data_IF_652226130216
#
_entry.id   IF_652226130216
#
_cell.length_a   1.000
_cell.length_b   1.000
_cell.length_c   1.000
_cell.angle_alpha   90.00
_cell.angle_beta   90.00
_cell.angle_gamma   90.00
#
_symmetry.space_group_name_H-M   'P 1'
#
loop_
_entity.id
_entity.type
_entity.pdbx_description
1 polymer ?
#
# COMPACT_ATOMS: atom_id res chain seq x y z
N UNK A 1 -61.68 24.65 1.26
CA UNK A 1 -60.64 24.42 2.74
C UNK A 1 -59.60 24.01 2.29
N UNK A 2 -58.62 24.86 2.12
CA UNK A 2 -57.15 24.10 1.71
C UNK A 2 -56.07 24.69 2.25
N UNK A 3 -55.69 24.07 3.74
CA UNK A 3 -54.53 24.89 4.79
C UNK A 3 -53.09 24.44 3.60
N UNK A 4 -52.94 25.67 3.24
CA UNK A 4 -50.99 25.61 3.06
C UNK A 4 -50.59 25.03 4.43
N UNK A 5 -49.63 24.30 4.50
CA UNK A 5 -48.84 24.11 4.97
C UNK A 5 -47.57 24.54 4.92
N UNK A 6 -47.14 25.21 5.33
CA UNK A 6 -46.05 26.47 5.52
C UNK A 6 -44.93 25.85 5.87
N UNK A 7 -43.53 25.31 5.26
CA UNK A 7 -42.51 24.55 5.86
C UNK A 7 -41.71 25.90 7.48
N UNK A 8 -41.86 25.41 8.63
CA UNK A 8 -41.52 26.28 9.46
C UNK A 8 -40.14 26.38 9.32
N UNK A 9 -39.43 27.73 10.29
CA UNK A 9 -38.55 27.99 9.98
C UNK A 9 -37.43 26.85 10.24
N UNK A 10 -36.09 26.70 9.13
CA UNK A 10 -35.39 25.97 9.43
C UNK A 10 -34.03 26.45 10.38
N UNK A 11 -34.40 25.82 11.78
CA UNK A 11 -33.29 25.97 12.08
C UNK A 11 -31.94 25.80 11.83
N UNK A 12 -31.12 26.75 11.41
CA UNK A 12 -29.71 26.76 11.12
C UNK A 12 -28.97 25.79 11.92
N UNK A 13 -28.23 24.99 11.68
CA UNK A 13 -26.84 24.39 12.77
C UNK A 13 -26.39 25.26 13.30
N UNK A 14 -26.24 25.03 14.70
CA UNK A 14 -24.91 26.49 15.15
C UNK A 14 -23.82 26.37 14.43
N UNK A 15 -23.20 27.36 14.09
CA UNK A 15 -21.90 27.54 12.97
C UNK A 15 -20.80 26.71 14.27
N UNK A 16 -20.86 26.54 15.56
CA UNK A 16 -20.40 26.21 16.33
C UNK A 16 -19.89 24.90 16.69
N UNK A 17 -21.24 23.98 16.28
CA UNK A 17 -21.42 22.62 15.81
C UNK A 17 -20.76 21.92 15.03
N UNK A 18 -20.97 22.81 13.90
CA UNK A 18 -19.87 22.70 12.43
C UNK A 18 -18.49 22.48 12.82
N UNK A 19 -17.94 23.55 13.51
CA UNK A 19 -16.88 23.69 13.76
C UNK A 19 -16.11 22.93 14.74
N UNK A 20 -16.79 22.36 15.45
CA UNK A 20 -16.53 21.24 16.60
C UNK A 20 -16.68 20.47 15.76
N UNK A 21 -17.51 19.66 14.60
CA UNK A 21 -17.09 18.57 13.80
C UNK A 21 -15.74 18.51 12.97
N UNK A 22 -16.08 20.00 12.15
CA UNK A 22 -14.26 19.87 11.44
C UNK A 22 -13.36 19.68 12.33
N UNK A 23 -13.37 20.19 13.09
CA UNK A 23 -11.74 20.00 14.31
C UNK A 23 -11.83 18.72 14.84
N UNK A 24 -13.34 17.66 15.20
CA UNK A 24 -12.56 16.92 15.69
C UNK A 24 -11.79 15.76 14.49
N UNK A 25 -12.94 16.47 12.81
CA UNK A 25 -12.39 15.21 12.01
C UNK A 25 -10.90 15.24 11.11
N UNK A 26 -9.92 16.45 11.61
CA UNK A 26 -8.80 17.02 11.36
C UNK A 26 -8.04 15.96 12.11
N UNK A 27 -7.91 15.74 13.52
CA UNK A 27 -6.98 14.87 14.34
C UNK A 27 -6.81 13.04 13.72
N UNK A 28 -8.08 12.76 13.09
CA UNK A 28 -8.21 11.50 12.90
C UNK A 28 -6.48 10.38 12.27
N UNK A 29 -5.91 11.40 11.38
CA UNK A 29 -4.65 10.80 10.51
C UNK A 29 -3.41 11.70 11.45
N UNK A 30 -3.29 11.51 13.07
CA UNK A 30 -2.08 11.26 13.44
C UNK A 30 -1.95 9.91 14.18
N UNK A 31 -1.17 8.97 13.20
CA UNK A 31 -0.72 7.72 13.51
C UNK A 31 1.19 8.52 13.55
N UNK A 32 1.83 7.78 14.61
CA UNK A 32 3.38 8.23 14.48
C UNK A 32 3.77 6.91 13.99
N UNK A 33 4.23 6.63 13.37
CA UNK A 33 5.05 5.13 12.99
C UNK A 33 6.21 4.57 13.82
N UNK A 34 6.02 3.50 14.87
CA UNK A 34 7.28 3.93 15.42
C UNK A 34 8.42 2.95 14.52
N UNK A 35 9.49 3.53 14.99
CA UNK A 35 10.02 3.09 14.38
C UNK A 35 11.09 1.96 14.37
N UNK A 36 11.45 0.90 13.20
CA UNK A 36 12.14 -0.45 13.45
C UNK A 36 13.63 -0.34 14.32
N UNK A 37 13.84 -0.72 15.26
CA UNK A 37 15.09 -1.09 15.94
C UNK A 37 16.32 -1.80 15.05
N UNK A 38 17.54 -1.02 15.44
CA UNK A 38 18.91 -2.15 14.33
C UNK A 38 18.36 -3.91 14.87
N UNK A 39 18.27 -4.23 16.16
CA UNK A 39 17.98 -6.01 16.22
C UNK A 39 16.84 -6.38 15.68
N UNK A 40 15.57 -5.11 15.66
CA UNK A 40 14.07 -6.00 15.19
C UNK A 40 14.75 -6.23 13.39
N UNK A 41 15.59 -5.10 12.46
CA UNK A 41 16.09 -5.29 11.02
C UNK A 41 17.06 -6.33 11.20
N UNK A 42 17.82 -6.54 12.04
CA UNK A 42 18.67 -7.79 11.76
C UNK A 42 18.12 -8.93 11.65
N UNK A 43 17.15 -9.35 13.00
CA UNK A 43 16.22 -10.32 13.15
C UNK A 43 15.70 -10.40 11.73
N UNK A 44 14.49 -9.52 11.16
CA UNK A 44 13.95 -9.86 9.73
C UNK A 44 15.27 -10.12 8.99
N UNK A 45 15.73 -9.24 8.30
CA UNK A 45 17.27 -9.85 7.70
C UNK A 45 17.87 -11.07 7.85
N UNK A 46 17.98 -12.02 8.72
CA UNK A 46 18.61 -13.04 9.22
C UNK A 46 17.34 -14.25 9.12
N UNK A 47 16.06 -13.61 9.39
CA UNK A 47 14.45 -14.47 9.05
C UNK A 47 14.00 -14.74 6.98
N UNK A 48 14.62 -13.76 6.80
CA UNK A 48 14.23 -13.08 5.17
C UNK A 48 15.08 -14.10 4.44
N UNK A 49 16.76 -14.28 5.21
CA UNK A 49 17.86 -14.84 4.53
C UNK A 49 17.61 -16.56 4.61
N UNK A 50 17.32 -16.71 5.80
CA UNK A 50 16.42 -18.23 5.56
C UNK A 50 15.77 -18.80 4.76
N UNK A 51 14.77 -17.92 4.48
CA UNK A 51 13.06 -18.35 3.54
C UNK A 51 13.82 -18.55 2.01
N UNK A 52 14.86 -17.57 2.32
CA UNK A 52 15.33 -17.31 0.51
C UNK A 52 15.93 -19.20 0.26
N UNK A 53 16.48 -19.88 1.21
CA UNK A 53 16.99 -21.04 0.61
C UNK A 53 16.21 -22.18 1.61
N UNK A 54 14.92 -22.26 2.15
CA UNK A 54 14.15 -23.34 2.96
C UNK A 54 13.44 -24.58 1.98
N UNK A 55 13.45 -23.51 0.84
CA UNK A 55 13.05 -24.94 -0.58
C UNK A 55 13.22 -25.46 -1.51
N UNK A 56 14.61 -25.62 -0.93
CA UNK A 56 15.71 -26.07 -1.74
C UNK A 56 16.22 -27.19 -1.60
N UNK A 57 16.21 -28.65 -2.40
CA UNK A 57 16.17 -30.25 -2.32
C UNK A 57 17.72 -30.15 -2.13
N UNK A 58 18.21 -30.79 -0.93
CA UNK A 58 19.45 -31.17 -0.05
C UNK A 58 20.01 -32.03 -1.32
N UNK A 59 21.14 -32.29 -1.53
CA UNK A 59 22.39 -32.77 -1.98
C UNK A 59 22.50 -34.19 -1.29
N UNK A 60 22.24 -35.15 -1.60
CA UNK A 60 22.55 -36.38 -0.73
C UNK A 60 23.19 -37.34 -1.53
N UNK A 61 23.89 -37.16 -3.24
CA UNK A 61 24.42 -38.25 -3.86
C UNK A 61 25.11 -37.15 -4.92
N UNK A 62 26.33 -37.33 -5.79
CA UNK A 62 26.55 -36.88 -6.56
C UNK A 62 25.33 -36.59 -7.93
N UNK A 63 25.80 -35.41 -8.58
CA UNK A 63 24.89 -34.93 -9.11
C UNK A 63 25.40 -34.76 -10.61
N UNK A 64 24.91 -35.23 -11.51
CA UNK A 64 25.30 -35.94 -13.07
C UNK A 64 24.95 -34.16 -13.26
N UNK A 65 25.90 -33.99 -14.55
CA UNK A 65 25.49 -32.26 -15.07
C UNK A 65 23.64 -31.93 -15.53
N UNK A 66 23.12 -32.95 -15.49
CA UNK A 66 21.74 -32.78 -16.40
C UNK A 66 21.15 -32.16 -15.06
N UNK A 67 20.98 -32.95 -13.92
CA UNK A 67 20.73 -32.18 -13.01
C UNK A 67 21.28 -30.55 -12.45
N UNK A 68 22.63 -30.91 -12.69
CA UNK A 68 23.19 -29.22 -12.05
C UNK A 68 22.52 -28.46 -12.95
N UNK A 69 22.31 -28.66 -14.44
CA UNK A 69 22.06 -27.91 -14.96
C UNK A 69 20.32 -27.45 -14.66
N UNK A 70 19.62 -28.47 -14.29
CA UNK A 70 17.87 -28.29 -13.91
C UNK A 70 18.13 -27.62 -12.53
N UNK A 71 18.29 -28.08 -11.32
CA UNK A 71 18.83 -26.92 -10.67
C UNK A 71 19.01 -25.67 -10.61
N UNK A 72 20.02 -24.99 -11.52
CA UNK A 72 20.58 -24.12 -11.29
C UNK A 72 19.41 -22.95 -12.29
N UNK A 73 18.36 -23.82 -12.99
CA UNK A 73 17.72 -23.36 -13.18
C UNK A 73 16.43 -22.97 -12.13
N UNK A 74 16.18 -24.11 -11.96
CA UNK A 74 14.85 -24.41 -11.11
C UNK A 74 15.18 -23.05 -9.41
N UNK A 75 16.08 -23.19 -9.05
CA UNK A 75 16.61 -22.49 -8.28
C UNK A 75 17.24 -20.84 -8.31
N UNK A 76 17.32 -20.51 -9.42
CA UNK A 76 18.01 -19.01 -9.69
C UNK A 76 16.71 -18.24 -8.56
N UNK A 77 18.31 -17.48 -8.03
CA UNK A 77 17.96 -16.37 -7.41
C UNK A 77 17.15 -14.95 -7.83
N UNK A 78 18.34 -15.13 -8.77
CA UNK A 78 18.21 -14.13 -9.65
C UNK A 78 16.96 -13.22 -10.20
N UNK A 79 16.38 -14.66 -10.91
CA UNK A 79 15.22 -14.77 -11.52
C UNK A 79 14.03 -14.19 -10.40
N UNK A 80 13.93 -14.97 -9.30
CA UNK A 80 12.82 -14.72 -8.39
C UNK A 80 13.32 -12.91 -7.71
N UNK A 81 14.21 -12.54 -7.69
CA UNK A 81 13.97 -11.09 -7.55
C UNK A 81 14.02 -10.43 -8.69
N UNK A 82 14.15 -10.63 -9.87
CA UNK A 82 13.39 -9.73 -10.83
C UNK A 82 12.16 -10.06 -10.54
N UNK A 83 11.22 -11.10 -10.38
CA UNK A 83 10.17 -10.78 -10.51
C UNK A 83 9.87 -9.97 -9.28
N UNK A 84 10.36 -9.77 -8.10
CA UNK A 84 9.99 -8.95 -7.06
C UNK A 84 10.31 -7.61 -7.27
N UNK A 85 10.96 -7.21 -8.02
CA UNK A 85 11.15 -5.73 -8.66
C UNK A 85 10.68 -5.35 -9.41
N UNK A 86 10.13 -6.04 -10.81
CA UNK A 86 8.78 -5.92 -11.28
C UNK A 86 7.77 -5.60 -10.64
N UNK A 87 7.28 -6.28 -8.97
CA UNK A 87 5.97 -6.27 -8.76
C UNK A 87 6.43 -5.08 -8.01
N UNK A 88 7.24 -4.43 -7.62
CA UNK A 88 8.08 -3.30 -7.06
C UNK A 88 7.24 -2.19 -8.08
N UNK A 89 7.96 -2.22 -8.96
CA UNK A 89 7.95 -1.16 -10.03
C UNK A 89 6.22 -0.80 -10.28
N UNK A 90 5.53 -2.26 -10.97
CA UNK A 90 4.16 -2.25 -11.03
C UNK A 90 3.17 -1.81 -10.20
N UNK A 91 3.63 -1.87 -8.56
CA UNK A 91 2.94 -0.84 -7.35
C UNK A 91 3.32 0.20 -7.15
N UNK A 92 4.52 0.80 -7.56
CA UNK A 92 4.94 2.09 -7.71
C UNK A 92 4.26 3.13 -8.26
N UNK A 93 4.53 2.37 -9.99
CA UNK A 93 3.36 3.56 -10.98
C UNK A 93 1.95 2.90 -10.82
N UNK A 94 1.24 2.10 -10.10
CA UNK A 94 -0.30 2.32 -9.81
C UNK A 94 -0.33 3.70 -8.61
N UNK A 95 0.24 3.76 -7.63
CA UNK A 95 0.83 4.75 -6.20
C UNK A 95 0.59 5.77 -7.22
N UNK A 96 1.58 5.86 -8.01
CA UNK A 96 2.23 7.35 -9.20
C UNK A 96 0.71 7.80 -9.97
N UNK A 97 -0.21 6.44 -10.28
CA UNK A 97 -1.02 7.03 -11.24
C UNK A 97 -2.51 7.85 -10.00
N UNK A 98 -2.63 7.32 -8.84
CA UNK A 98 -3.57 8.24 -7.88
C UNK A 98 -2.97 9.66 -7.74
N UNK A 99 -2.21 10.08 -7.33
CA UNK A 99 -1.19 11.21 -7.72
C UNK A 99 -1.49 12.30 -8.77
N UNK A 100 -1.81 11.21 -9.94
CA UNK A 100 -1.85 12.03 -11.26
C UNK A 100 -3.57 12.51 -11.25
N UNK A 101 -4.69 11.71 -10.02
CA UNK A 101 -5.45 12.03 -10.65
C UNK A 101 -6.43 13.49 -10.42
N UNK A 102 -5.40 14.33 -9.14
CA UNK A 102 -6.36 15.30 -8.93
C UNK A 102 -5.71 16.59 -9.97
N UNK A 103 -4.70 16.33 -10.65
CA UNK A 103 -3.91 17.43 -11.34
C UNK A 103 -4.40 17.07 -12.72
N UNK A 104 -5.03 16.15 -13.42
CA UNK A 104 -5.73 15.98 -14.62
C UNK A 104 -7.44 16.33 -14.27
N UNK A 105 -7.66 15.90 -12.96
CA UNK A 105 -8.91 16.85 -12.81
C UNK A 105 -9.25 18.20 -12.60
N UNK A 106 -8.19 18.82 -12.00
CA UNK A 106 -7.80 19.98 -12.32
C UNK A 106 -7.31 20.97 -13.39
N UNK A 107 -6.53 19.99 -14.03
CA UNK A 107 -6.48 20.71 -15.75
C UNK A 107 -7.62 20.60 -16.87
N UNK A 108 -8.24 19.58 -16.44
CA UNK A 108 -9.28 19.68 -17.14
C UNK A 108 -10.57 20.39 -17.06
N UNK A 109 -10.48 21.36 -16.25
CA UNK A 109 -11.74 22.27 -15.84
C UNK A 109 -12.80 21.81 -14.50
N UNK A 110 -12.68 20.46 -14.35
CA UNK A 110 -13.60 20.40 -13.55
C UNK A 110 -13.65 21.11 -11.97
N UNK A 111 -14.50 22.00 -12.49
CA UNK A 111 -15.18 22.83 -11.36
C UNK A 111 -16.27 21.76 -10.59
N UNK A 112 -16.22 21.33 -9.58
CA UNK A 112 -16.88 20.88 -8.65
C UNK A 112 -18.07 21.93 -8.16
N UNK A 113 -19.45 21.69 -8.47
CA UNK A 113 -20.95 22.19 -8.11
C UNK A 113 -20.68 22.67 -6.61
#
# INVERSE_FOLDING_TARGET
MIKKHLPGPRKGLPLNLALGLVAMGLSACSITPEPLSLDQQLAQATGDRSTMFDHQEPVSQPIDLEQAMARAVKYNLQQRLGLMERALEDNLLDQQRYDMLPKLAARAGWRGA
#
